data_IF_259601736625
#
_entry.id   IF_259601736625
#
_cell.length_a   1.000
_cell.length_b   1.000
_cell.length_c   1.000
_cell.angle_alpha   90.00
_cell.angle_beta   90.00
_cell.angle_gamma   90.00
#
_symmetry.space_group_name_H-M   'P 1'
#
loop_
_entity.id
_entity.type
_entity.pdbx_description
1 polymer ?
#
# COMPACT_ATOMS: atom_id res chain seq x y z
N UNK A 1 9.28 8.24 13.38
CA UNK A 1 8.34 8.40 12.49
C UNK A 1 8.30 6.65 11.87
N UNK A 2 7.10 5.96 11.93
CA UNK A 2 6.98 4.84 11.47
C UNK A 2 7.01 5.31 9.70
N UNK A 3 8.29 4.47 9.18
CA UNK A 3 7.73 4.29 8.09
C UNK A 3 6.95 3.30 7.40
N UNK A 4 5.60 3.48 6.84
CA UNK A 4 4.53 2.52 6.61
C UNK A 4 4.60 3.10 5.11
N UNK A 5 4.40 1.94 4.00
CA UNK A 5 3.50 1.61 2.78
C UNK A 5 2.06 1.21 2.93
N UNK A 6 1.39 1.77 2.19
CA UNK A 6 -0.09 0.90 2.46
C UNK A 6 -0.72 0.55 0.94
N UNK A 7 -0.87 -0.59 0.96
CA UNK A 7 -1.56 -1.27 -0.69
C UNK A 7 -2.77 -1.51 -0.31
N UNK A 8 -3.14 -2.19 -1.75
CA UNK A 8 -4.51 -3.23 -2.02
C UNK A 8 -4.04 -3.98 -2.49
N UNK A 9 -3.86 -5.42 -1.86
CA UNK A 9 -3.55 -6.76 -2.77
C UNK A 9 -4.47 -7.89 -2.55
N UNK A 10 -4.82 -8.46 -3.45
CA UNK A 10 -5.49 -9.86 -3.30
C UNK A 10 -4.54 -10.62 -2.96
N UNK A 11 -5.24 -12.12 -2.75
CA UNK A 11 -4.46 -13.31 -2.41
C UNK A 11 -3.20 -13.44 -3.28
N UNK A 12 -3.74 -13.35 -4.49
CA UNK A 12 -2.70 -13.29 -5.64
C UNK A 12 -1.17 -12.67 -5.48
N UNK A 13 -1.52 -11.64 -5.28
CA UNK A 13 -1.00 -10.06 -5.61
C UNK A 13 -0.23 -10.18 -4.29
N UNK A 14 -0.31 -10.50 -2.89
CA UNK A 14 0.14 -11.17 -1.72
C UNK A 14 1.11 -12.23 -1.71
N UNK A 15 0.91 -13.22 -2.84
CA UNK A 15 1.59 -14.61 -2.96
C UNK A 15 2.54 -14.06 -3.69
N UNK A 16 2.39 -12.99 -4.86
CA UNK A 16 4.02 -12.75 -5.40
C UNK A 16 5.18 -11.54 -5.08
N UNK A 17 4.14 -11.13 -3.83
CA UNK A 17 4.74 -9.99 -2.92
C UNK A 17 5.39 -10.81 -2.10
N UNK A 18 5.34 -11.63 -1.29
CA UNK A 18 5.78 -12.88 -0.21
C UNK A 18 6.65 -13.74 -1.08
N UNK A 19 6.22 -14.27 -1.99
CA UNK A 19 7.70 -14.95 -2.72
C UNK A 19 8.92 -13.86 -2.86
N UNK A 20 8.73 -12.65 -3.52
CA UNK A 20 9.78 -11.81 -3.63
C UNK A 20 10.74 -11.30 -2.49
N UNK A 21 9.43 -11.31 -1.29
CA UNK A 21 10.20 -11.14 -0.02
C UNK A 21 11.23 -11.94 0.48
N UNK A 22 10.39 -13.46 0.50
CA UNK A 22 11.40 -14.83 0.75
C UNK A 22 12.86 -14.49 0.33
N UNK A 23 13.16 -13.78 -0.74
CA UNK A 23 14.46 -13.92 -1.39
C UNK A 23 15.22 -12.61 -0.75
N UNK A 24 14.62 -12.17 0.13
CA UNK A 24 15.33 -10.68 0.73
C UNK A 24 15.22 -11.02 2.29
N UNK A 25 14.61 -11.68 2.98
CA UNK A 25 14.42 -11.99 4.36
C UNK A 25 15.19 -13.37 4.73
N UNK A 26 15.39 -13.18 6.20
CA UNK A 26 15.92 -14.41 6.65
C UNK A 26 15.04 -15.93 7.08
N UNK A 27 13.78 -15.16 7.13
CA UNK A 27 12.45 -16.05 7.62
C UNK A 27 11.16 -15.00 7.44
N UNK A 28 9.87 -15.62 7.48
CA UNK A 28 8.54 -15.09 7.54
C UNK A 28 8.33 -16.37 8.68
N UNK A 29 7.55 -15.23 9.51
CA UNK A 29 6.98 -15.93 10.61
C UNK A 29 5.32 -15.21 11.00
N UNK A 30 4.26 -16.00 10.45
CA UNK A 30 2.70 -15.89 10.52
C UNK A 30 2.46 -15.15 12.21
N UNK A 31 1.61 -14.26 12.22
CA UNK A 31 1.78 -13.66 13.73
C UNK A 31 0.19 -13.36 13.86
N UNK A 32 -0.63 -14.07 13.68
CA UNK A 32 -2.20 -13.97 14.00
C UNK A 32 -2.22 -13.17 12.80
N UNK A 33 -3.22 -11.67 12.40
CA UNK A 33 -3.46 -10.81 11.55
C UNK A 33 -1.77 -10.47 10.75
N UNK A 34 -1.14 -10.51 11.22
CA UNK A 34 -0.12 -10.26 10.22
C UNK A 34 1.42 -11.44 10.49
N UNK A 35 2.21 -10.98 9.39
CA UNK A 35 3.16 -11.47 9.20
C UNK A 35 5.06 -11.18 9.52
N UNK A 36 5.62 -11.54 10.28
CA UNK A 36 6.94 -11.21 10.32
C UNK A 36 7.91 -11.24 9.66
N UNK A 37 8.48 -10.46 8.71
CA UNK A 37 9.54 -10.75 8.18
C UNK A 37 10.93 -10.44 8.98
N UNK A 38 11.91 -11.61 8.90
CA UNK A 38 12.92 -11.42 10.21
C UNK A 38 14.00 -11.40 9.09
N UNK A 39 15.13 -10.62 10.15
CA UNK A 39 16.28 -9.87 9.41
C UNK A 39 16.85 -9.48 10.59
N UNK A 40 17.45 -10.63 11.03
CA UNK A 40 18.57 -11.23 12.16
C UNK A 40 17.79 -11.01 13.25
N UNK A 41 17.94 -9.74 14.24
CA UNK A 41 17.31 -9.31 15.19
C UNK A 41 16.33 -8.29 15.09
N UNK A 42 16.09 -8.01 13.69
CA UNK A 42 15.32 -6.57 13.40
C UNK A 42 13.90 -7.83 12.68
N UNK A 43 12.60 -7.00 12.46
CA UNK A 43 11.66 -7.41 11.92
C UNK A 43 10.85 -6.26 10.81
N UNK A 44 10.31 -6.65 10.00
CA UNK A 44 9.21 -5.65 9.15
C UNK A 44 7.72 -6.38 9.51
N UNK A 45 7.19 -5.80 9.88
CA UNK A 45 5.44 -5.95 9.51
C UNK A 45 4.88 -6.23 8.41
N UNK A 46 4.57 -7.32 8.52
CA UNK A 46 3.70 -7.55 7.24
C UNK A 46 2.25 -7.39 7.11
N UNK A 47 1.10 -6.67 6.86
CA UNK A 47 -0.03 -6.92 7.40
C UNK A 47 -0.88 -7.10 6.17
N UNK A 48 -1.42 -8.23 5.58
CA UNK A 48 -2.35 -8.53 3.88
C UNK A 48 -3.38 -7.53 4.34
N UNK A 49 -3.55 -6.91 3.02
CA UNK A 49 -4.87 -6.85 2.51
C UNK A 49 -5.97 -7.68 2.76
N UNK A 50 -7.16 -7.83 3.43
CA UNK A 50 -8.35 -8.63 3.46
C UNK A 50 -9.46 -8.62 2.99
N UNK A 51 -10.05 -9.47 1.90
CA UNK A 51 -11.41 -9.54 1.54
C UNK A 51 -12.62 -10.15 1.69
N UNK A 52 -13.22 -9.60 3.02
CA UNK A 52 -14.45 -10.59 2.80
C UNK A 52 -15.56 -9.37 1.95
N UNK A 53 -16.23 -10.63 1.19
CA UNK A 53 -17.16 -10.34 0.44
C UNK A 53 -16.86 -9.21 -1.03
N UNK A 54 -16.90 -8.01 -0.72
CA UNK A 54 -16.30 -7.89 -2.13
C UNK A 54 -15.51 -6.28 -1.53
N UNK A 55 -15.32 -6.23 0.28
CA UNK A 55 -14.34 -5.02 0.16
C UNK A 55 -13.05 -5.42 0.43
N UNK A 56 -11.93 -5.08 -0.22
CA UNK A 56 -10.93 -4.95 -0.35
C UNK A 56 -9.99 -3.95 0.80
N UNK A 57 -9.52 -4.20 2.27
CA UNK A 57 -9.13 -3.71 2.93
C UNK A 57 -7.83 -3.50 2.59
N UNK A 58 -7.14 -1.85 3.10
CA UNK A 58 -6.01 -2.02 3.06
C UNK A 58 -4.81 -2.63 3.97
N UNK A 59 -3.78 -3.42 3.31
CA UNK A 59 -3.03 -4.16 4.21
C UNK A 59 -1.53 -2.68 4.06
N UNK A 60 -0.66 -3.40 4.76
CA UNK A 60 0.65 -2.41 4.94
C UNK A 60 1.90 -3.08 4.99
N UNK A 61 3.15 -2.42 5.09
CA UNK A 61 4.32 -2.81 5.48
C UNK A 61 5.04 -1.63 6.11
N UNK A 62 5.85 -2.08 7.13
CA UNK A 62 6.09 -1.25 8.42
C UNK A 62 7.20 -1.78 9.02
N UNK A 63 8.07 -1.19 9.21
CA UNK A 63 9.21 -0.85 10.40
C UNK A 63 9.17 -0.56 11.28
N UNK A 64 9.10 -1.12 12.29
CA UNK A 64 9.04 -0.66 13.54
C UNK A 64 9.84 0.25 14.57
N UNK A 65 10.26 1.43 13.52
CA UNK A 65 11.07 2.31 13.95
C UNK A 65 10.95 2.65 15.27
N UNK A 66 9.81 2.34 16.32
CA UNK A 66 9.42 3.05 17.89
C UNK A 66 10.08 2.24 18.55
N UNK A 67 10.34 0.92 18.37
CA UNK A 67 10.48 -0.50 19.27
C UNK A 67 12.10 -0.98 18.93
N UNK A 68 12.55 -0.01 18.18
CA UNK A 68 13.83 -0.34 17.42
C UNK A 68 15.00 0.30 18.20
N UNK A 69 14.85 0.92 19.45
CA UNK A 69 15.85 1.21 20.81
C UNK A 69 16.20 0.43 21.58
N UNK A 70 15.33 -0.96 21.11
CA UNK A 70 15.70 -2.08 22.17
C UNK A 70 16.57 -2.90 21.36
N UNK A 71 17.32 -2.32 20.75
CA UNK A 71 18.59 -3.32 21.00
C UNK A 71 18.87 -3.94 19.00
N UNK A 72 18.54 -3.82 18.26
CA UNK A 72 18.35 -4.21 17.20
C UNK A 72 19.64 -4.05 16.27
N UNK A 73 20.52 -4.66 16.35
CA UNK A 73 21.82 -4.74 16.01
C UNK A 73 22.45 -4.55 14.33
N UNK A 74 20.97 -5.13 13.56
CA UNK A 74 21.31 -5.28 12.06
C UNK A 74 20.02 -4.24 11.57
N UNK A 75 19.85 -3.02 12.15
CA UNK A 75 19.07 -1.76 11.86
C UNK A 75 18.82 -1.57 10.16
N UNK A 76 20.29 -1.38 10.06
CA UNK A 76 20.93 -0.84 8.10
C UNK A 76 20.13 -2.20 7.60
N UNK A 77 20.93 -3.16 8.32
CA UNK A 77 20.35 -3.96 7.27
C UNK A 77 18.83 -4.07 6.56
N UNK A 78 17.83 -3.70 8.01
CA UNK A 78 16.45 -4.12 7.80
C UNK A 78 15.80 -2.80 7.05
N UNK A 79 16.55 -1.49 7.53
CA UNK A 79 16.19 -0.23 6.74
C UNK A 79 16.43 -0.53 5.02
N UNK A 80 17.48 -0.87 5.18
CA UNK A 80 18.02 -1.82 3.15
C UNK A 80 16.88 -2.46 3.02
N UNK A 81 16.38 -3.72 3.48
CA UNK A 81 15.51 -4.18 2.76
C UNK A 81 14.33 -3.92 2.93
N UNK A 82 13.63 -3.04 4.08
CA UNK A 82 12.74 -2.24 4.40
C UNK A 82 12.09 -1.47 2.49
N UNK A 83 13.57 -1.03 2.07
CA UNK A 83 13.66 0.36 1.28
C UNK A 83 13.27 -1.01 -0.13
N UNK A 84 14.18 -1.54 0.04
CA UNK A 84 14.10 -3.09 -1.54
C UNK A 84 12.51 -3.07 -1.66
N UNK A 85 11.97 -3.98 -0.55
CA UNK A 85 10.27 -3.89 -0.39
C UNK A 85 9.45 -2.79 -0.93
N UNK A 86 9.78 -2.12 -0.75
CA UNK A 86 9.09 -0.71 -0.64
C UNK A 86 9.26 -0.11 -2.07
N UNK A 87 10.71 -0.04 -3.00
CA UNK A 87 10.97 -0.04 -4.13
C UNK A 87 10.08 -1.16 -5.03
N UNK A 88 9.97 -2.14 -4.63
CA UNK A 88 9.68 -2.97 -5.47
C UNK A 88 7.63 -2.70 -5.78
N UNK A 89 7.22 -3.08 -4.88
CA UNK A 89 5.87 -2.36 -4.55
C UNK A 89 5.52 -1.19 -5.33
N UNK A 90 6.16 0.06 -5.11
CA UNK A 90 6.37 1.36 -6.10
C UNK A 90 6.39 1.36 -7.36
N UNK A 91 7.04 -0.24 -7.98
CA UNK A 91 7.73 0.04 -9.46
C UNK A 91 6.46 -1.11 -9.61
N UNK A 92 5.73 -1.85 -9.20
CA UNK A 92 4.83 -3.20 -9.80
C UNK A 92 3.40 -2.51 -9.62
N UNK A 93 3.34 -1.96 -8.82
CA UNK A 93 1.70 -1.43 -8.49
C UNK A 93 1.73 0.00 -9.04
N UNK A 94 0.29 0.31 -9.10
CA UNK A 94 -0.54 1.12 -9.57
C UNK A 94 -0.60 2.58 -8.05
N UNK A 95 -0.60 4.01 -7.89
CA UNK A 95 -0.33 4.69 -7.04
C UNK A 95 -2.02 5.46 -7.95
N UNK A 96 -2.57 5.07 -9.01
CA UNK A 96 -3.88 6.24 -9.53
C UNK A 96 -4.73 5.77 -8.71
N UNK A 97 -4.99 6.21 -7.38
CA UNK A 97 -5.71 6.21 -6.42
C UNK A 97 -6.69 7.75 -5.92
N UNK A 98 -7.60 7.65 -6.20
CA UNK A 98 -8.33 8.63 -5.32
C UNK A 98 -9.33 8.17 -4.42
N UNK A 99 -9.70 9.16 -3.22
CA UNK A 99 -10.53 9.29 -2.25
C UNK A 99 -12.01 9.84 -1.78
N UNK A 100 -13.04 9.22 -1.67
CA UNK A 100 -13.58 10.44 -1.23
C UNK A 100 -14.50 10.03 0.13
N UNK A 101 -15.05 10.51 0.91
CA UNK A 101 -16.16 10.12 1.79
C UNK A 101 -17.59 9.82 1.86
N UNK A 102 -17.72 8.66 2.31
CA UNK A 102 -19.38 7.77 2.07
C UNK A 102 -20.37 9.17 2.62
N UNK A 103 -21.22 9.34 1.76
CA UNK A 103 -22.18 10.21 1.71
C UNK A 103 -21.60 11.57 1.21
N UNK A 104 -20.77 11.67 0.89
CA UNK A 104 -20.06 13.03 0.07
C UNK A 104 -19.09 12.85 -1.35
N UNK A 105 -19.49 12.29 -2.33
CA UNK A 105 -19.03 11.62 -3.31
C UNK A 105 -18.52 13.05 -4.22
N UNK A 106 -18.90 14.29 -4.21
CA UNK A 106 -18.66 15.29 -4.85
C UNK A 106 -17.07 15.68 -4.54
N UNK A 107 -16.57 15.52 -3.10
CA UNK A 107 -15.09 15.68 -2.67
C UNK A 107 -13.89 14.35 -2.89
N UNK A 108 -13.32 14.10 -4.34
CA UNK A 108 -12.74 13.85 -4.79
C UNK A 108 -11.72 14.04 -4.66
N UNK A 109 -10.84 13.86 -3.64
CA UNK A 109 -8.89 13.35 -3.69
C UNK A 109 -7.86 12.24 -4.25
N UNK A 110 -7.22 12.84 -5.33
CA UNK A 110 -5.89 11.97 -5.05
C UNK A 110 -5.16 11.84 -4.01
N UNK A 111 -4.76 10.33 -4.22
CA UNK A 111 -3.89 10.13 -3.09
C UNK A 111 -2.72 9.31 -3.49
N UNK A 112 -1.36 9.48 -2.83
CA UNK A 112 -0.46 9.26 -3.45
C UNK A 112 0.54 7.91 -2.77
N UNK A 113 -0.11 7.80 -1.40
CA UNK A 113 0.34 7.22 -0.62
C UNK A 113 -0.16 5.81 -0.47
N UNK A 114 -1.07 5.35 -1.42
CA UNK A 114 -1.85 3.75 -1.86
C UNK A 114 -1.09 3.26 -2.90
N UNK A 115 -1.07 1.87 -2.88
CA UNK A 115 -0.79 1.42 -4.01
C UNK A 115 -1.70 0.10 -4.31
N UNK A 116 -1.82 0.18 -5.51
CA UNK A 116 -2.59 -1.37 -5.49
C UNK A 116 -2.01 -1.98 -6.82
N UNK A 117 -1.96 -3.40 -6.13
CA UNK A 117 -1.60 -4.86 -6.80
C UNK A 117 -2.68 -4.77 -8.43
N UNK A 118 -1.92 -5.07 -8.96
CA UNK A 118 -2.11 -5.64 -10.59
C UNK A 118 -3.26 -6.79 -10.60
N UNK A 119 -3.57 -7.91 -9.40
CA UNK A 119 -4.57 -8.56 -9.65
C UNK A 119 -5.67 -7.32 -9.30
N UNK A 120 -5.76 -6.92 -7.74
CA UNK A 120 -6.63 -6.21 -6.85
C UNK A 120 -7.44 -5.18 -8.11
N UNK A 121 -6.23 -4.56 -8.98
CA UNK A 121 -6.42 -3.41 -10.22
C UNK A 121 -7.94 -4.39 -11.09
N UNK A 122 -7.33 -5.02 -11.83
CA UNK A 122 -8.01 -5.82 -12.89
C UNK A 122 -9.30 -6.01 -12.98
N UNK A 123 -9.21 -6.71 -11.23
CA UNK A 123 -10.45 -7.07 -10.22
C UNK A 123 -10.99 -5.89 -10.47
N UNK A 124 -11.10 -4.77 -9.49
CA UNK A 124 -11.62 -3.31 -9.76
C UNK A 124 -12.43 -2.94 -10.90
N UNK A 125 -11.32 -3.21 -11.72
CA UNK A 125 -12.06 -2.38 -12.98
C UNK A 125 -12.85 -3.34 -13.41
N UNK A 126 -12.97 -4.36 -13.35
CA UNK A 126 -13.81 -5.36 -13.91
C UNK A 126 -15.26 -5.77 -13.42
N UNK A 127 -15.20 -5.40 -11.66
CA UNK A 127 -16.51 -5.70 -10.77
C UNK A 127 -16.39 -4.01 -9.95
N UNK A 128 -17.67 -3.66 -10.67
CA UNK A 128 -17.63 -2.18 -10.34
C UNK A 128 -18.26 -2.40 -8.72
N UNK A 129 -18.93 -3.40 -7.79
CA UNK A 129 -19.45 -3.71 -6.97
C UNK A 129 -18.01 -3.72 -6.01
N UNK A 130 -16.64 -3.97 -6.46
CA UNK A 130 -15.63 -4.18 -5.65
C UNK A 130 -15.24 -2.66 -4.89
N UNK A 131 -15.50 -2.57 -3.59
CA UNK A 131 -14.93 -1.75 -2.82
C UNK A 131 -13.81 -1.88 -2.44
N UNK A 132 -12.87 -0.86 -2.17
CA UNK A 132 -11.37 -0.13 -1.90
C UNK A 132 -11.36 0.49 -0.50
N UNK A 133 -10.91 0.06 0.83
CA UNK A 133 -11.46 0.79 2.02
C UNK A 133 -10.08 1.02 3.15
N UNK A 134 -9.82 1.77 3.51
CA UNK A 134 -8.74 1.85 4.60
C UNK A 134 -9.64 0.76 5.39
N UNK A 135 -9.84 0.62 6.59
CA UNK A 135 -10.61 -0.63 7.12
C UNK A 135 -11.85 -0.68 6.86
N UNK A 136 -12.38 -1.84 7.63
CA UNK A 136 -13.60 -2.56 6.93
C UNK A 136 -14.53 -1.25 7.51
N UNK A 137 -14.25 -0.45 9.07
CA UNK A 137 -15.37 0.36 9.43
C UNK A 137 -14.85 1.68 8.91
N UNK A 138 -13.77 2.23 7.97
CA UNK A 138 -13.58 3.46 7.50
C UNK A 138 -15.09 3.71 6.57
N UNK A 139 -14.86 5.03 6.80
CA UNK A 139 -16.13 5.82 5.36
C UNK A 139 -14.83 6.34 4.31
N UNK A 140 -14.06 5.74 4.52
CA UNK A 140 -12.77 6.51 3.32
C UNK A 140 -12.90 5.47 2.50
N UNK A 141 -13.32 5.73 1.48
CA UNK A 141 -13.50 4.57 -0.03
C UNK A 141 -12.36 5.30 -0.64
N UNK A 142 -11.75 4.29 -1.71
CA UNK A 142 -10.89 4.59 -2.52
C UNK A 142 -11.05 3.92 -3.84
N UNK A 143 -11.07 4.72 -5.23
CA UNK A 143 -11.71 4.15 -6.06
C UNK A 143 -10.47 4.56 -7.45
N UNK A 144 -10.15 4.19 -8.24
CA UNK A 144 -9.04 4.35 -9.78
C UNK A 144 -9.25 5.38 -10.40
N UNK A 145 -8.30 6.48 -10.12
CA UNK A 145 -8.27 7.86 -10.18
C UNK A 145 -8.42 8.20 -12.04
N UNK A 146 -9.57 9.10 -12.15
CA UNK A 146 -9.56 9.15 -14.11
C UNK A 146 -7.90 9.44 -14.62
N UNK A 147 -8.18 9.01 -16.13
CA UNK A 147 -6.99 9.51 -16.72
C UNK A 147 -6.83 10.71 -17.15
N UNK A 148 -6.09 11.47 -16.75
CA UNK A 148 -5.59 13.05 -16.96
C UNK A 148 -6.01 13.79 -18.37
N UNK A 149 -6.55 12.96 -19.51
CA UNK A 149 -7.16 13.28 -20.55
C UNK A 149 -8.34 13.47 -19.58
N UNK A 150 -9.13 13.52 -19.11
CA UNK A 150 -10.46 13.41 -18.87
C UNK A 150 -10.65 14.77 -17.71
N UNK A 151 -9.96 15.05 -16.67
CA UNK A 151 -9.81 16.29 -15.89
C UNK A 151 -9.41 17.28 -16.90
N UNK A 152 -10.47 18.14 -17.70
CA UNK A 152 -10.09 19.30 -18.10
C UNK A 152 -8.83 20.04 -17.97
N UNK A 153 -8.02 20.95 -18.50
CA UNK A 153 -7.04 21.60 -18.32
C UNK A 153 -6.99 22.79 -17.11
N UNK A 154 -5.75 21.74 -16.34
CA UNK A 154 -5.08 22.40 -15.61
C UNK A 154 -4.08 22.46 -15.72
N UNK A 155 -3.81 23.74 -16.53
CA UNK A 155 -2.91 24.44 -17.08
C UNK A 155 -1.75 24.98 -15.84
N UNK A 156 -0.50 23.95 -15.88
CA UNK A 156 0.09 24.64 -14.80
C UNK A 156 0.56 26.41 -15.14
N UNK A 157 0.33 27.02 -14.26
CA UNK A 157 0.60 28.61 -14.22
C UNK A 157 1.94 28.89 -14.50
N UNK A 158 2.37 29.09 -15.76
CA UNK A 158 3.20 29.41 -16.29
C UNK A 158 3.96 30.92 -15.45
N UNK A 159 5.06 30.88 -15.00
CA UNK A 159 6.44 31.86 -14.70
C UNK A 159 5.65 33.24 -14.59
N UNK A 160 6.16 33.70 -13.54
CA UNK A 160 5.86 35.28 -13.54
C UNK A 160 6.82 35.85 -14.70
N UNK A 161 6.82 37.04 -15.36
CA UNK A 161 7.34 37.62 -16.29
C UNK A 161 8.47 38.37 -15.40
N UNK A 162 9.99 38.50 -15.47
CA UNK A 162 10.65 39.27 -14.79
C UNK A 162 10.41 40.73 -15.12
#
# INVERSE_FOLDING_TARGET
MKAEIQFFMTAADAEVFINYAEGLVDSIKENGESSLLKIGDCQIIYTPSVLPENTLSAGSIAIDSGGIDAGCKQRLKAEAVYKKLRKWIKNNYSNRLCTWTEGNADKVSRVRDFWLGPDARQRKESDSKMELRLSFTSSTLFDLAPDMNVMGDITPKTKKPR
#
